data_IF_975933508538
#
_entry.id   IF_975933508538
#
_cell.length_a   1.000
_cell.length_b   1.000
_cell.length_c   1.000
_cell.angle_alpha   90.00
_cell.angle_beta   90.00
_cell.angle_gamma   90.00
#
_symmetry.space_group_name_H-M   'P 1'
#
loop_
_entity.id
_entity.type
_entity.pdbx_description
1 polymer ?
#
# COMPACT_ATOMS: atom_id res chain seq x y z
N UNK A 1 -14.42 -4.18 -28.39
CA UNK A 1 -12.67 -3.79 -27.65
C UNK A 1 -11.81 -2.69 -28.87
N UNK A 2 -12.29 -2.96 -30.30
CA UNK A 2 -11.09 -2.16 -31.31
C UNK A 2 -11.81 -0.24 -31.07
N UNK A 3 -12.78 -0.58 -30.94
CA UNK A 3 -13.36 1.46 -30.86
C UNK A 3 -13.19 2.06 -30.11
N UNK A 4 -12.23 1.43 -28.56
CA UNK A 4 -12.36 2.82 -27.63
C UNK A 4 -10.53 2.37 -27.82
N UNK A 5 -9.71 1.49 -28.45
CA UNK A 5 -8.49 1.79 -28.71
C UNK A 5 -8.10 2.81 -30.23
N UNK A 6 -8.72 2.69 -31.06
CA UNK A 6 -8.96 3.94 -32.16
C UNK A 6 -9.16 5.09 -31.44
N UNK A 7 -10.13 5.58 -30.72
CA UNK A 7 -10.45 7.05 -30.01
C UNK A 7 -9.06 6.98 -29.52
N UNK A 8 -8.55 6.08 -28.58
CA UNK A 8 -7.22 6.82 -27.63
C UNK A 8 -6.17 6.43 -28.33
N UNK A 9 -6.06 5.76 -29.74
CA UNK A 9 -4.97 6.48 -30.45
C UNK A 9 -5.36 7.52 -30.93
N UNK A 10 -6.17 8.07 -31.28
CA UNK A 10 -6.51 9.44 -31.90
C UNK A 10 -6.17 10.69 -31.10
N UNK A 11 -6.40 10.72 -29.72
CA UNK A 11 -6.20 11.25 -28.60
C UNK A 11 -4.73 11.24 -28.43
N UNK A 12 -3.99 10.34 -28.59
CA UNK A 12 -2.40 10.05 -28.56
C UNK A 12 -2.08 10.88 -29.36
N UNK A 13 -2.52 11.17 -31.24
CA UNK A 13 -1.38 11.29 -32.06
C UNK A 13 -1.86 13.02 -32.28
N UNK A 14 -3.22 13.66 -31.15
CA UNK A 14 -3.30 14.75 -31.20
C UNK A 14 -2.33 15.17 -30.30
N UNK A 15 -2.02 14.16 -28.93
CA UNK A 15 -0.94 14.94 -27.57
C UNK A 15 0.16 15.24 -28.56
N UNK A 16 1.02 13.87 -29.39
CA UNK A 16 1.97 14.40 -30.04
C UNK A 16 2.02 15.23 -31.16
N UNK A 17 1.15 15.78 -31.43
CA UNK A 17 0.73 16.71 -32.87
C UNK A 17 1.14 18.26 -31.93
N UNK A 18 0.55 18.42 -31.02
CA UNK A 18 0.85 19.83 -29.96
C UNK A 18 2.24 19.51 -29.80
N UNK A 19 2.98 18.70 -28.95
CA UNK A 19 4.47 18.22 -29.11
C UNK A 19 5.34 18.66 -29.92
N UNK A 20 5.07 18.46 -30.81
CA UNK A 20 5.80 19.23 -32.30
C UNK A 20 5.70 20.43 -32.71
N UNK A 21 4.63 20.72 -32.62
CA UNK A 21 4.29 22.26 -32.67
C UNK A 21 4.71 22.71 -31.59
N UNK A 22 5.23 22.68 -30.53
CA UNK A 22 5.82 23.40 -29.02
C UNK A 22 7.20 22.88 -29.16
N UNK A 23 7.38 21.81 -30.01
CA UNK A 23 9.27 21.73 -29.61
C UNK A 23 8.98 21.11 -28.43
N UNK A 24 8.19 20.56 -27.76
CA UNK A 24 8.67 19.72 -26.37
C UNK A 24 9.73 18.95 -26.57
N UNK A 25 9.84 17.82 -27.32
CA UNK A 25 10.76 16.83 -27.95
C UNK A 25 11.39 16.98 -28.90
N UNK A 26 12.39 16.38 -29.43
CA UNK A 26 13.43 16.46 -30.80
C UNK A 26 12.13 15.12 -31.17
N UNK A 27 12.13 15.93 -32.66
CA UNK A 27 11.00 15.15 -34.04
C UNK A 27 11.57 14.03 -33.89
N UNK A 28 13.06 13.28 -33.63
CA UNK A 28 13.29 11.82 -34.12
C UNK A 28 12.91 11.10 -32.81
N UNK A 29 12.37 11.67 -31.54
CA UNK A 29 11.49 11.42 -30.51
C UNK A 29 9.72 11.27 -30.83
N UNK A 30 9.81 12.11 -31.22
CA UNK A 30 8.05 11.97 -31.66
C UNK A 30 7.96 11.16 -32.86
N UNK A 31 8.57 10.72 -33.91
CA UNK A 31 8.89 9.94 -35.12
C UNK A 31 8.85 8.52 -34.42
N UNK A 32 9.88 8.21 -33.29
CA UNK A 32 9.63 7.33 -32.66
C UNK A 32 8.20 6.42 -32.58
N UNK A 33 7.81 7.61 -31.43
CA UNK A 33 6.73 7.55 -30.47
C UNK A 33 5.10 7.66 -31.04
N UNK A 34 5.04 7.97 -32.95
CA UNK A 34 4.15 7.93 -33.94
C UNK A 34 4.04 6.03 -34.25
N UNK A 35 5.44 6.25 -34.49
CA UNK A 35 5.64 4.27 -35.29
C UNK A 35 5.40 3.45 -34.50
N UNK A 36 5.40 3.75 -33.47
CA UNK A 36 5.16 2.85 -31.94
C UNK A 36 3.02 2.98 -31.78
N UNK A 37 2.51 4.03 -32.19
CA UNK A 37 1.10 4.02 -32.21
C UNK A 37 0.49 3.66 -32.96
N UNK A 38 0.80 3.86 -34.00
CA UNK A 38 0.30 3.38 -36.07
C UNK A 38 1.25 2.53 -36.26
N UNK A 39 2.66 2.05 -36.03
CA UNK A 39 2.82 1.02 -37.12
C UNK A 39 2.52 -0.98 -36.94
N UNK A 40 2.49 -1.21 -37.73
CA UNK A 40 2.33 -2.70 -37.60
C UNK A 40 2.89 -3.58 -36.36
N UNK A 41 2.27 -3.88 -35.56
CA UNK A 41 2.80 -4.78 -34.48
C UNK A 41 3.04 -6.40 -34.58
N UNK A 42 4.28 -6.41 -35.48
CA UNK A 42 4.84 -7.96 -35.23
C UNK A 42 5.03 -8.29 -33.92
N UNK A 43 4.46 -9.06 -33.53
CA UNK A 43 4.53 -9.66 -32.47
C UNK A 43 5.93 -10.13 -32.00
N UNK A 44 6.96 -9.30 -31.88
CA UNK A 44 8.09 -9.57 -31.54
C UNK A 44 7.66 -10.10 -29.98
N UNK A 45 7.63 -11.10 -29.36
CA UNK A 45 7.33 -11.50 -27.96
C UNK A 45 9.03 -11.17 -27.57
N UNK A 46 9.17 -10.17 -27.02
CA UNK A 46 10.33 -9.78 -26.35
C UNK A 46 10.25 -11.27 -25.15
N UNK A 47 11.44 -12.14 -25.67
CA UNK A 47 11.84 -12.81 -24.56
C UNK A 47 13.30 -12.20 -23.47
N UNK A 48 12.25 -12.21 -22.21
CA UNK A 48 12.75 -11.16 -21.30
C UNK A 48 13.97 -12.24 -20.86
N UNK A 49 15.20 -11.67 -21.33
CA UNK A 49 16.60 -11.98 -20.84
C UNK A 49 16.35 -12.26 -19.21
N UNK A 50 15.79 -12.53 -18.49
CA UNK A 50 16.20 -12.64 -16.79
C UNK A 50 16.88 -11.35 -16.92
N UNK A 51 16.61 -10.72 -15.98
CA UNK A 51 18.02 -9.61 -15.54
C UNK A 51 18.16 -10.75 -14.31
N UNK A 52 19.76 -10.68 -15.00
CA UNK A 52 20.34 -11.57 -13.68
C UNK A 52 21.04 -10.09 -12.74
N UNK A 53 19.74 -10.60 -11.76
CA UNK A 53 20.21 -9.93 -10.43
C UNK A 53 21.45 -10.28 -10.21
N UNK A 54 22.56 -9.51 -10.59
CA UNK A 54 24.15 -10.07 -9.93
C UNK A 54 23.94 -10.26 -8.00
N UNK A 55 23.63 -11.05 -7.71
CA UNK A 55 23.55 -11.43 -6.47
C UNK A 55 24.56 -11.07 -5.48
N UNK A 56 25.46 -10.70 -5.65
CA UNK A 56 26.98 -10.30 -5.61
C UNK A 56 27.09 -8.89 -4.98
N UNK A 57 25.94 -8.28 -4.78
CA UNK A 57 26.37 -6.72 -3.90
C UNK A 57 25.02 -6.96 -2.60
N UNK A 58 25.03 -7.73 -2.21
CA UNK A 58 24.34 -8.79 -1.33
C UNK A 58 25.19 -8.90 -0.12
N UNK A 59 26.17 -7.81 0.43
CA UNK A 59 26.93 -8.05 1.83
C UNK A 59 25.74 -8.42 2.44
N UNK A 60 26.18 -9.27 3.67
CA UNK A 60 25.43 -9.76 4.64
C UNK A 60 25.52 -8.59 6.15
N UNK A 61 25.37 -6.96 5.99
CA UNK A 61 26.12 -6.15 6.61
C UNK A 61 24.56 -5.98 7.08
N UNK A 62 24.09 -6.40 8.31
CA UNK A 62 23.10 -6.16 9.61
C UNK A 62 23.88 -5.40 10.53
N UNK A 63 24.52 -3.85 10.00
CA UNK A 63 24.75 -3.11 10.90
C UNK A 63 23.29 -2.34 11.38
N UNK A 64 23.47 -1.56 12.51
CA UNK A 64 22.29 -1.13 13.04
C UNK A 64 22.21 0.26 12.14
N UNK A 65 22.82 0.62 11.29
CA UNK A 65 23.01 2.16 10.82
C UNK A 65 23.16 1.74 9.21
N UNK A 66 22.60 0.92 8.40
CA UNK A 66 22.44 0.51 7.37
C UNK A 66 20.63 1.15 7.02
N UNK A 67 20.62 1.71 5.86
CA UNK A 67 19.29 1.68 5.19
C UNK A 67 17.90 1.03 5.14
N UNK A 68 16.96 0.87 5.69
CA UNK A 68 15.99 -0.03 5.72
C UNK A 68 15.47 -0.33 3.65
N UNK A 69 15.94 -1.47 3.62
CA UNK A 69 15.79 -1.93 2.11
C UNK A 69 15.05 -1.31 1.18
N UNK A 70 14.45 -1.08 0.38
CA UNK A 70 13.17 -0.68 -0.68
C UNK A 70 12.08 -1.78 -0.66
N UNK A 71 12.87 -2.73 -0.60
CA UNK A 71 11.37 -4.01 -0.42
C UNK A 71 11.10 -4.23 0.70
N UNK A 72 11.42 -3.92 1.49
CA UNK A 72 11.41 -4.19 3.57
C UNK A 72 10.36 -2.85 3.12
N UNK A 73 10.52 -1.82 2.97
CA UNK A 73 9.44 -0.43 3.17
C UNK A 73 8.22 -0.65 2.46
N UNK A 74 8.77 -0.98 1.06
CA UNK A 74 7.35 -1.44 0.59
C UNK A 74 6.46 -2.80 0.83
N UNK A 75 7.07 -3.64 1.58
CA UNK A 75 6.45 -4.64 2.10
C UNK A 75 5.66 -4.08 3.44
N UNK A 76 6.46 -3.59 4.24
CA UNK A 76 5.40 -2.80 5.74
C UNK A 76 4.46 -1.70 5.07
N UNK A 77 4.81 -1.42 3.97
CA UNK A 77 3.16 -0.42 3.60
C UNK A 77 1.96 -1.16 3.34
N UNK A 78 2.17 -2.50 2.59
CA UNK A 78 1.46 -2.89 1.78
C UNK A 78 0.95 -3.75 3.19
N UNK A 79 1.55 -3.96 4.10
CA UNK A 79 0.93 -5.25 4.92
C UNK A 79 0.05 -4.07 6.31
N UNK A 80 0.41 -2.95 5.99
CA UNK A 80 -0.52 -1.73 6.71
C UNK A 80 -1.93 -0.96 5.88
N UNK A 81 -2.00 -1.86 4.59
CA UNK A 81 -3.51 -1.72 3.99
C UNK A 81 -4.42 -2.78 4.68
N UNK A 82 -4.08 -3.62 5.40
CA UNK A 82 -5.03 -4.43 6.12
C UNK A 82 -4.63 -4.69 7.30
N UNK A 83 -4.29 -3.27 7.90
CA UNK A 83 -4.50 -3.00 9.42
C UNK A 83 -5.98 -2.94 9.82
N UNK A 84 -5.97 -3.48 11.45
CA UNK A 84 -7.23 -3.84 12.21
C UNK A 84 -7.91 -2.37 12.23
N UNK A 85 -7.26 -1.31 11.87
CA UNK A 85 -8.61 0.18 12.05
C UNK A 85 -9.00 0.36 10.74
N UNK A 86 -8.79 -0.37 9.46
CA UNK A 86 -9.43 -0.71 8.31
C UNK A 86 -10.09 -1.60 8.10
N UNK A 87 -10.92 -2.44 9.42
CA UNK A 87 -11.56 -3.12 9.55
C UNK A 87 -13.07 -3.11 9.59
N UNK A 88 -13.43 -2.61 8.50
CA UNK A 88 -14.98 -2.50 8.77
C UNK A 88 -15.76 -2.78 9.35
N UNK A 89 -15.47 -4.40 9.23
CA UNK A 89 -16.29 -5.48 10.14
C UNK A 89 -16.79 -5.75 11.27
N UNK A 90 -15.47 -5.34 11.79
CA UNK A 90 -15.23 -5.31 13.37
C UNK A 90 -15.55 -4.21 13.99
N UNK A 91 -15.40 -2.81 13.50
CA UNK A 91 -15.75 -1.90 13.84
C UNK A 91 -17.47 -1.96 13.91
N UNK A 92 -17.95 -2.52 12.72
CA UNK A 92 -19.48 -2.45 12.91
C UNK A 92 -20.00 -2.82 13.87
N UNK A 93 -19.36 -4.28 14.23
CA UNK A 93 -19.23 -5.32 15.00
C UNK A 93 -19.71 -4.58 16.49
N UNK A 94 -18.89 -4.53 16.85
CA UNK A 94 -18.29 -3.60 18.36
C UNK A 94 -19.53 -2.29 18.46
N UNK A 95 -19.37 -1.72 17.46
CA UNK A 95 -20.56 -0.47 17.44
C UNK A 95 -22.19 -0.93 17.37
N UNK A 96 -21.98 -2.26 17.06
CA UNK A 96 -23.60 -2.94 17.28
C UNK A 96 -23.87 -3.82 18.31
N UNK A 97 -22.76 -3.70 19.40
CA UNK A 97 -23.02 -4.48 21.00
C UNK A 97 -23.83 -3.26 21.47
N UNK A 98 -25.00 -4.27 21.97
CA UNK A 98 -26.23 -3.61 22.97
C UNK A 98 -25.88 -3.22 24.26
N UNK A 99 -26.57 -2.07 24.45
CA UNK A 99 -26.22 -0.90 25.62
C UNK A 99 -26.51 -1.73 27.14
N UNK A 100 -27.25 -3.07 27.36
CA UNK A 100 -26.98 -3.66 28.47
C UNK A 100 -25.42 -4.95 28.66
N UNK A 101 -24.86 -4.91 27.71
CA UNK A 101 -23.43 -4.98 28.29
C UNK A 101 -22.27 -4.20 28.26
N UNK A 102 -23.04 -3.11 28.25
CA UNK A 102 -22.09 -1.80 28.34
C UNK A 102 -22.01 -0.78 30.04
N UNK A 103 -23.87 -1.29 30.16
CA UNK A 103 -24.06 -0.33 30.99
C UNK A 103 -25.10 -1.65 32.46
N UNK A 104 -24.17 -1.03 33.36
CA UNK A 104 -24.43 -2.13 34.71
C UNK A 104 -25.52 -1.73 35.30
N UNK A 105 -25.98 -0.54 35.22
CA UNK A 105 -27.73 0.38 35.28
C UNK A 105 -28.84 -0.31 35.18
N UNK A 106 -28.16 -1.75 33.97
CA UNK A 106 -29.59 -2.24 33.54
C UNK A 106 -30.04 -3.52 34.21
N UNK A 107 -28.89 -4.55 34.94
CA UNK A 107 -28.71 -5.34 35.42
C UNK A 107 -29.95 -5.94 36.55
N UNK A 108 -30.52 -4.63 36.96
CA UNK A 108 -31.78 -4.87 37.90
C UNK A 108 -33.05 -5.28 36.78
N UNK A 109 -33.25 -5.29 35.57
CA UNK A 109 -34.07 -5.64 34.86
C UNK A 109 -33.91 -6.74 35.04
N UNK A 110 -33.11 -7.91 35.06
CA UNK A 110 -32.84 -9.08 34.63
C UNK A 110 -33.96 -10.04 35.87
N UNK A 111 -34.53 -10.40 35.44
CA UNK A 111 -35.56 -11.10 36.54
C UNK A 111 -35.48 -12.85 37.04
N UNK A 112 -34.83 -13.24 36.10
CA UNK A 112 -35.28 -15.30 35.45
C UNK A 112 -33.46 -15.31 35.15
N UNK A 113 -33.21 -16.45 35.50
CA UNK A 113 -31.96 -17.00 35.20
C UNK A 113 -31.54 -17.60 33.62
N UNK A 114 -32.69 -17.23 32.67
CA UNK A 114 -32.28 -17.62 31.50
C UNK A 114 -31.89 -16.15 30.80
N UNK A 115 -32.67 -15.09 30.98
CA UNK A 115 -31.97 -14.10 30.93
C UNK A 115 -30.85 -13.45 31.11
N UNK A 116 -30.56 -13.51 32.46
CA UNK A 116 -28.95 -13.72 32.74
C UNK A 116 -28.39 -14.58 32.22
N UNK A 117 -28.34 -15.82 31.87
CA UNK A 117 -27.34 -16.62 31.46
C UNK A 117 -27.24 -16.23 29.78
N UNK A 118 -28.29 -15.54 29.22
CA UNK A 118 -28.20 -15.08 27.89
C UNK A 118 -27.34 -13.78 28.10
N UNK A 119 -27.25 -13.01 29.05
CA UNK A 119 -26.65 -11.79 28.95
C UNK A 119 -25.10 -11.95 29.57
N UNK A 120 -25.35 -12.90 30.48
CA UNK A 120 -23.22 -13.16 30.31
C UNK A 120 -22.95 -14.05 29.63
N UNK A 121 -23.65 -14.40 28.47
CA UNK A 121 -23.09 -14.97 27.26
C UNK A 121 -22.34 -14.13 26.06
N UNK A 122 -23.59 -12.76 26.33
CA UNK A 122 -23.41 -12.08 25.12
C UNK A 122 -22.26 -11.13 25.84
N UNK A 123 -21.88 -10.54 27.23
CA UNK A 123 -20.94 -9.87 28.05
C UNK A 123 -19.31 -10.42 27.20
N UNK A 124 -19.52 -11.80 27.77
CA UNK A 124 -18.21 -12.64 27.49
C UNK A 124 -18.09 -12.82 25.52
N UNK A 125 -18.86 -12.42 24.86
CA UNK A 125 -18.88 -12.48 23.31
C UNK A 125 -18.14 -11.46 22.83
N UNK A 126 -18.44 -10.09 23.80
CA UNK A 126 -18.64 -9.25 23.66
C UNK A 126 -16.88 -8.61 24.40
N UNK A 127 -16.45 -9.50 25.76
CA UNK A 127 -15.52 -9.11 25.68
C UNK A 127 -14.09 -9.95 24.77
N UNK A 128 -14.24 -11.12 24.67
CA UNK A 128 -13.76 -11.41 23.97
C UNK A 128 -13.35 -11.20 22.27
N UNK A 129 -14.71 -10.53 21.44
CA UNK A 129 -14.23 -9.43 20.73
C UNK A 129 -13.62 -8.46 20.50
N UNK A 130 -14.00 -7.72 21.89
CA UNK A 130 -12.91 -6.38 22.31
C UNK A 130 -11.09 -6.45 22.61
N UNK A 131 -11.32 -7.73 23.28
CA UNK A 131 -9.31 -7.96 23.57
C UNK A 131 -9.00 -8.21 22.48
N UNK A 132 -9.56 -8.82 20.96
CA UNK A 132 -8.80 -9.55 19.88
C UNK A 132 -8.77 -8.27 19.10
N UNK A 133 -9.86 -7.44 19.28
CA UNK A 133 -9.55 -6.18 18.45
C UNK A 133 -8.48 -5.89 19.03
N UNK A 134 -8.56 -4.90 20.18
CA UNK A 134 -7.40 -4.35 21.14
C UNK A 134 -6.00 -4.86 20.43
N UNK A 135 -5.62 -5.81 20.65
CA UNK A 135 -4.62 -6.94 20.73
C UNK A 135 -4.27 -6.37 19.33
N UNK A 136 -5.14 -6.48 18.06
CA UNK A 136 -4.88 -6.29 16.94
C UNK A 136 -4.36 -4.68 16.90
N UNK A 137 -5.27 -3.84 17.43
CA UNK A 137 -4.99 -2.61 17.23
C UNK A 137 -3.45 -2.16 18.10
N UNK A 138 -3.01 -2.89 18.97
CA UNK A 138 -1.71 -2.49 19.52
C UNK A 138 -0.72 -2.66 18.59
N UNK A 139 -0.75 -4.10 18.03
CA UNK A 139 0.11 -4.76 17.33
C UNK A 139 0.45 -3.66 16.02
N UNK A 140 -1.02 -3.13 15.67
CA UNK A 140 -0.66 -2.11 14.28
C UNK A 140 -0.25 -0.84 14.86
N UNK A 141 -0.71 -0.51 15.60
CA UNK A 141 0.36 0.92 16.39
C UNK A 141 1.91 0.42 16.72
N UNK A 142 2.36 -0.68 16.73
CA UNK A 142 3.60 -0.40 16.83
C UNK A 142 4.30 -0.65 15.38
N UNK A 143 3.60 -1.45 14.41
CA UNK A 143 3.86 -1.56 13.35
C UNK A 143 4.23 0.16 12.92
N UNK A 144 3.03 0.76 13.03
CA UNK A 144 3.15 2.30 12.38
C UNK A 144 4.55 2.98 12.77
N UNK A 145 4.74 2.52 14.29
CA UNK A 145 6.04 3.23 14.76
C UNK A 145 7.37 3.08 14.50
N UNK A 146 7.23 1.46 14.26
CA UNK A 146 8.66 1.19 13.58
C UNK A 146 8.43 1.39 11.44
N UNK A 147 7.20 1.73 10.97
CA UNK A 147 7.41 2.27 9.63
C UNK A 147 7.87 3.55 9.85
N UNK A 148 7.15 4.17 10.21
CA UNK A 148 7.21 5.95 10.83
C UNK A 148 9.66 6.03 11.00
N UNK A 149 9.60 5.01 11.83
CA UNK A 149 11.42 4.99 11.46
C UNK A 149 12.14 4.58 10.44
N UNK A 150 11.68 3.22 9.82
CA UNK A 150 11.92 3.30 8.78
C UNK A 150 11.73 4.09 7.66
N UNK A 151 10.81 4.90 7.36
CA UNK A 151 10.73 6.07 6.60
C UNK A 151 11.72 7.16 6.70
N UNK A 152 11.84 7.61 8.20
CA UNK A 152 12.81 8.82 8.37
C UNK A 152 14.37 8.42 8.36
N UNK A 153 14.96 7.04 8.40
CA UNK A 153 16.17 6.76 7.94
C UNK A 153 16.04 6.26 6.31
N UNK A 154 15.12 5.91 5.57
CA UNK A 154 15.12 5.87 4.27
C UNK A 154 15.08 7.30 3.49
N UNK A 155 14.84 7.91 4.00
CA UNK A 155 14.45 9.22 3.47
C UNK A 155 16.35 10.13 3.46
N UNK A 156 16.38 10.04 5.08
CA UNK A 156 17.90 10.45 5.30
C UNK A 156 18.72 10.03 4.27
N UNK A 157 18.97 8.08 4.33
CA UNK A 157 19.82 7.98 3.26
C UNK A 157 19.71 8.34 1.55
N UNK A 158 18.45 8.29 1.34
CA UNK A 158 18.06 8.99 -0.39
C UNK A 158 18.65 10.38 -0.31
N UNK A 159 18.31 11.16 0.69
CA UNK A 159 19.16 12.67 0.54
C UNK A 159 20.29 12.60 0.21
N UNK A 160 21.30 11.32 1.43
CA UNK A 160 23.06 11.40 1.20
C UNK A 160 23.24 10.77 -0.20
N UNK A 161 22.56 10.30 -0.54
CA UNK A 161 22.70 9.49 -2.18
C UNK A 161 22.41 10.35 -2.83
N UNK A 162 21.37 11.12 -2.92
CA UNK A 162 21.31 11.85 -4.11
C UNK A 162 22.02 13.43 -4.29
N UNK A 163 22.52 13.33 -3.22
CA UNK A 163 23.72 14.44 -2.99
C UNK A 163 24.62 13.84 -3.66
N UNK A 164 25.56 12.54 -2.93
CA UNK A 164 26.55 12.42 -3.65
C UNK A 164 26.88 11.77 -5.15
N UNK A 165 25.53 11.42 -5.74
CA UNK A 165 25.38 11.42 -7.61
C UNK A 165 25.32 12.57 -7.67
N UNK A 166 24.87 13.82 -7.47
CA UNK A 166 24.99 15.13 -7.99
C UNK A 166 26.32 15.58 -8.17
N UNK A 167 27.08 15.72 -7.32
CA UNK A 167 28.72 15.69 -6.99
C UNK A 167 29.35 14.78 -7.67
N UNK A 168 28.94 13.71 -8.25
CA UNK A 168 29.56 12.79 -8.69
C UNK A 168 29.06 13.20 -10.72
N UNK A 169 28.03 14.15 -11.11
CA UNK A 169 27.39 14.61 -12.01
C UNK A 169 28.36 15.97 -12.90
N UNK A 170 28.50 16.59 -11.62
CA UNK A 170 29.65 17.80 -12.05
C UNK A 170 30.87 17.36 -12.03
#
# INVERSE_FOLDING_TARGET
NSESDESCKKHLGRVLSIWEERSVYENDVLEQLRQALYGDRKVRKRTYEQIKVDENNCSPRSSPTDPPQTTDLIRALQELENAASGDAAVHQRIASLPIEVQDVSLLDRITDKESGEQLSKMVDDACMLLADYNGRLAAEIDDRKQLTRMLSDFLRCQKEFLAEKEHKLE
#
